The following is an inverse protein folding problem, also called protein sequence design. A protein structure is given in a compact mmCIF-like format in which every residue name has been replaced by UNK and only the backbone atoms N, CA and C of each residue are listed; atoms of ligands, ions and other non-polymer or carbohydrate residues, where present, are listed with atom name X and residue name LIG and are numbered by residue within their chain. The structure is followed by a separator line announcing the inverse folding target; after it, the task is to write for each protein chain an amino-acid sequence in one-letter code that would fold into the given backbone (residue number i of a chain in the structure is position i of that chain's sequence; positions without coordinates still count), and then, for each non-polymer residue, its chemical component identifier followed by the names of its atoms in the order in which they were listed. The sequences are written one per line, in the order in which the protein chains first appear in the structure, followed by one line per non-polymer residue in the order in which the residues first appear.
data_IF_792416122299
#
_entry.id   IF_792416122299
#
_cell.length_a   1.000
_cell.length_b   1.000
_cell.length_c   1.000
_cell.angle_alpha   90.00
_cell.angle_beta   90.00
_cell.angle_gamma   90.00
#
_symmetry.space_group_name_H-M   'P 1'
#
loop_
_entity.id
_entity.type
_entity.pdbx_description
1 polymer ?
#
# COMPACT_ATOMS: atom_id res chain seq x y z
N UNK A 1 28.52 14.23 1.05
CA UNK A 1 27.42 14.09 -0.01
C UNK A 1 26.49 13.19 0.86
N UNK A 2 25.11 13.66 1.80
CA UNK A 2 24.43 12.67 2.13
C UNK A 2 24.04 11.58 0.91
N UNK A 3 23.84 10.41 0.98
CA UNK A 3 23.44 9.20 0.20
C UNK A 3 22.09 9.78 0.27
N UNK A 4 21.43 9.16 -1.66
CA UNK A 4 19.85 9.21 -1.56
C UNK A 4 19.47 7.94 -1.00
N UNK A 5 18.33 7.93 0.26
CA UNK A 5 18.09 6.35 0.47
C UNK A 5 16.87 5.44 -0.64
N UNK A 6 17.77 4.05 -0.32
CA UNK A 6 16.88 3.19 -1.45
C UNK A 6 15.64 2.60 -0.90
N UNK A 7 14.81 2.94 -2.19
CA UNK A 7 13.52 2.81 -1.53
C UNK A 7 13.42 1.59 -2.38
N UNK A 8 12.67 0.29 -1.82
CA UNK A 8 12.00 -0.71 -2.95
C UNK A 8 10.64 -0.81 -3.38
N UNK A 9 10.36 -0.89 -4.13
CA UNK A 9 8.88 -0.69 -4.57
C UNK A 9 8.28 -2.36 -5.02
N UNK A 10 7.59 -2.93 -4.84
CA UNK A 10 6.39 -3.88 -4.83
C UNK A 10 6.50 -3.90 -6.33
N UNK A 11 5.99 -5.21 -6.90
CA UNK A 11 5.47 -5.09 -8.89
C UNK A 11 4.66 -5.96 -8.71
N UNK A 12 4.16 -5.52 -10.21
CA UNK A 12 3.16 -7.01 -10.41
C UNK A 12 3.96 -7.57 -10.99
N UNK A 13 3.46 -9.33 -11.82
CA UNK A 13 4.15 -10.32 -12.07
C UNK A 13 2.80 -10.71 -13.36
N UNK A 14 2.83 -10.56 -14.39
CA UNK A 14 1.63 -10.46 -15.67
C UNK A 14 2.21 -10.49 -16.86
N UNK A 15 1.15 -10.72 -17.67
CA UNK A 15 1.83 -11.02 -19.01
C UNK A 15 1.75 -10.01 -19.63
N UNK A 16 2.86 -9.56 -20.03
CA UNK A 16 2.91 -8.46 -21.55
C UNK A 16 3.68 -8.53 -22.56
N UNK A 17 3.08 -7.77 -23.89
CA UNK A 17 3.48 -7.83 -24.88
C UNK A 17 4.67 -6.65 -25.22
N UNK A 18 5.68 -6.57 -26.23
CA UNK A 18 6.61 -5.46 -26.76
C UNK A 18 7.32 -5.95 -27.50
N UNK A 19 7.36 -5.12 -28.69
CA UNK A 19 8.06 -5.70 -29.81
C UNK A 19 7.87 -7.25 -30.79
N UNK A 20 8.06 -7.77 -31.09
CA UNK A 20 7.47 -9.53 -31.18
C UNK A 20 7.26 -10.01 -30.50
N UNK A 21 7.15 -9.65 -28.94
CA UNK A 21 6.50 -10.79 -28.12
C UNK A 21 4.90 -10.51 -28.27
N UNK A 22 4.12 -11.22 -28.30
CA UNK A 22 2.70 -11.03 -27.72
C UNK A 22 2.17 -10.88 -26.74
N UNK A 23 2.83 -11.91 -25.72
CA UNK A 23 2.65 -12.60 -24.18
C UNK A 23 3.65 -13.29 -24.26
N UNK A 24 4.27 -12.09 -22.96
CA UNK A 24 5.46 -12.81 -21.96
C UNK A 24 5.33 -12.75 -20.65
N UNK A 25 5.51 -13.54 -20.26
CA UNK A 25 5.30 -13.35 -18.19
C UNK A 25 6.23 -12.70 -18.04
N UNK A 26 6.32 -11.44 -17.32
CA UNK A 26 6.92 -10.36 -16.87
C UNK A 26 6.57 -9.22 -15.38
N UNK A 27 7.49 -8.95 -14.71
CA UNK A 27 7.72 -7.86 -13.98
C UNK A 27 7.46 -6.37 -14.24
N UNK A 28 6.50 -5.98 -14.39
CA UNK A 28 5.94 -4.51 -14.63
C UNK A 28 5.42 -4.01 -13.37
N UNK A 29 6.10 -2.58 -13.28
CA UNK A 29 5.44 -1.65 -12.49
C UNK A 29 5.33 -0.11 -13.41
N UNK A 30 3.59 0.45 -12.93
CA UNK A 30 3.86 1.75 -14.11
C UNK A 30 4.73 2.68 -13.46
N UNK A 31 5.80 3.49 -14.52
CA UNK A 31 6.55 4.30 -14.13
C UNK A 31 6.45 5.73 -13.28
N UNK A 32 5.06 5.69 -13.04
CA UNK A 32 4.24 6.73 -11.86
C UNK A 32 4.96 6.65 -10.64
N UNK A 33 4.79 5.22 -10.22
CA UNK A 33 5.65 5.11 -9.08
C UNK A 33 7.27 5.14 -8.65
N UNK A 34 8.47 4.47 -9.47
CA UNK A 34 9.63 5.00 -9.64
C UNK A 34 9.81 6.79 -9.91
N UNK A 35 8.75 7.19 -10.31
CA UNK A 35 9.15 9.04 -10.57
C UNK A 35 8.76 9.39 -9.26
N UNK A 36 7.36 8.73 -8.83
CA UNK A 36 7.17 9.25 -7.34
C UNK A 36 8.30 8.88 -6.45
N UNK A 37 8.57 8.26 -5.94
CA UNK A 37 10.03 8.20 -5.34
C UNK A 37 11.48 8.50 -5.45
N UNK A 38 11.76 9.04 -6.98
CA UNK A 38 12.86 10.01 -7.49
C UNK A 38 12.73 11.29 -6.97
N UNK A 39 11.44 11.85 -7.37
CA UNK A 39 11.04 13.52 -7.16
C UNK A 39 10.60 13.48 -5.69
N UNK A 40 10.50 12.41 -4.77
CA UNK A 40 10.91 13.29 -3.38
C UNK A 40 11.85 13.00 -3.05
N UNK A 41 13.18 12.25 -3.65
CA UNK A 41 14.62 12.17 -3.60
C UNK A 41 15.14 10.71 -2.76
N UNK A 42 14.31 9.90 -3.56
CA UNK A 42 15.13 8.57 -3.18
C UNK A 42 15.55 8.21 -4.34
N UNK A 43 15.83 6.63 -4.22
CA UNK A 43 16.08 5.83 -5.71
C UNK A 43 15.37 4.97 -5.47
N UNK A 44 14.55 4.23 -6.22
CA UNK A 44 13.34 3.66 -6.90
C UNK A 44 14.56 2.31 -7.14
N UNK A 45 14.14 0.91 -6.07
CA UNK A 45 14.39 -0.06 -7.09
C UNK A 45 12.93 -1.36 -6.81
N UNK A 46 13.07 -1.53 -7.95
CA UNK A 46 11.95 -2.55 -8.25
C UNK A 46 11.99 -3.87 -7.54
N UNK A 47 11.33 -4.02 -6.96
CA UNK A 47 11.01 -5.44 -5.78
C UNK A 47 10.00 -6.17 -7.16
N UNK A 48 10.35 -7.70 -7.74
CA UNK A 48 10.18 -8.78 -8.41
C UNK A 48 9.49 -9.32 -6.59
N UNK A 49 8.00 -10.27 -7.42
CA UNK A 49 7.64 -11.43 -6.49
C UNK A 49 8.63 -12.52 -6.16
N UNK A 50 8.43 -12.63 -4.97
CA UNK A 50 9.76 -13.83 -4.45
C UNK A 50 9.22 -14.59 -3.43
N UNK A 51 10.00 -15.56 -3.25
CA UNK A 51 9.53 -16.30 -2.03
C UNK A 51 9.61 -16.01 -0.84
N UNK A 52 8.74 -16.02 -0.20
CA UNK A 52 8.43 -14.84 1.35
C UNK A 52 9.28 -15.33 2.45
N UNK A 53 9.62 -16.27 2.26
CA UNK A 53 11.16 -15.91 3.08
C UNK A 53 12.26 -15.43 2.57
N UNK A 54 12.25 -14.90 1.63
CA UNK A 54 13.49 -13.87 1.33
C UNK A 54 13.21 -12.28 1.64
N UNK A 55 11.81 -12.17 1.98
CA UNK A 55 11.26 -11.05 2.41
C UNK A 55 12.30 -10.05 3.56
N UNK A 56 12.83 -10.53 4.42
CA UNK A 56 13.75 -10.03 5.38
C UNK A 56 14.69 -10.07 4.87
N UNK A 57 15.52 -11.12 4.14
CA UNK A 57 16.96 -10.72 3.92
C UNK A 57 16.71 -8.82 2.59
N UNK A 58 15.55 -8.99 1.83
CA UNK A 58 15.10 -8.13 0.80
C UNK A 58 15.25 -6.61 2.15
N UNK A 59 14.11 -6.81 2.75
CA UNK A 59 13.67 -5.25 3.54
C UNK A 59 15.27 -4.73 4.27
N UNK A 60 16.06 -6.01 4.71
CA UNK A 60 17.42 -5.51 5.32
C UNK A 60 18.55 -4.40 4.75
N UNK A 61 18.28 -4.90 3.27
CA UNK A 61 18.94 -4.18 2.50
C UNK A 61 18.15 -2.53 2.00
N UNK A 62 17.16 -2.36 2.38
CA UNK A 62 16.45 -1.49 1.99
C UNK A 62 15.98 0.05 3.04
N UNK A 63 16.13 0.91 2.48
CA UNK A 63 16.38 2.08 3.67
C UNK A 63 14.61 2.68 3.77
N UNK A 64 13.63 2.01 3.26
CA UNK A 64 12.26 2.25 3.01
C UNK A 64 11.32 0.98 1.56
N UNK A 65 10.08 1.39 2.42
CA UNK A 65 9.37 0.38 1.71
C UNK A 65 7.91 1.09 0.78
N UNK A 66 7.67 0.91 -0.25
CA UNK A 66 6.61 0.99 -1.13
C UNK A 66 5.90 -0.38 -1.42
N UNK A 67 4.33 -0.35 -0.80
CA UNK A 67 3.71 -1.61 -1.47
C UNK A 67 2.77 -0.78 -2.09
N UNK A 68 3.02 -0.93 -3.64
CA UNK A 68 2.06 -0.80 -5.12
C UNK A 68 0.69 -0.92 -4.83
N UNK A 69 -0.15 -0.60 -5.14
CA UNK A 69 -1.66 -0.74 -5.79
C UNK A 69 -1.49 -1.63 -6.97
N UNK A 70 -2.57 -2.00 -7.02
CA UNK A 70 -3.07 -3.31 -7.98
C UNK A 70 -4.45 -3.94 -7.97
N UNK A 71 -4.32 -5.28 -8.36
CA UNK A 71 -5.40 -5.73 -8.09
C UNK A 71 -6.11 -6.43 -6.68
N UNK A 72 -7.22 -6.88 -6.51
CA UNK A 72 -8.31 -7.10 -4.88
C UNK A 72 -6.74 -8.07 -4.10
N UNK A 73 -7.11 -7.44 -3.32
CA UNK A 73 -6.56 -8.99 -2.04
C UNK A 73 -7.17 -10.04 -1.80
N UNK A 74 -6.89 -11.20 -1.64
CA UNK A 74 -6.98 -12.33 -1.97
C UNK A 74 -7.67 -12.46 -0.44
N UNK A 75 -9.66 -12.66 -0.37
CA UNK A 75 -10.19 -12.59 0.65
C UNK A 75 -9.83 -13.79 1.45
N UNK A 76 -9.23 -14.96 1.37
CA UNK A 76 -9.12 -15.97 2.17
C UNK A 76 -7.88 -15.58 2.89
N UNK A 77 -7.21 -13.96 2.84
CA UNK A 77 -6.11 -13.90 3.36
C UNK A 77 -6.73 -12.54 5.19
N UNK A 78 -8.04 -12.28 4.75
CA UNK A 78 -8.78 -12.47 5.96
C UNK A 78 -10.26 -13.33 6.29
N UNK A 79 -10.16 -14.64 5.97
CA UNK A 79 -10.74 -15.20 6.15
C UNK A 79 -12.16 -15.07 5.75
N UNK A 80 -12.09 -14.18 4.81
CA UNK A 80 -13.37 -14.12 3.99
C UNK A 80 -13.88 -14.84 2.44
N UNK A 81 -15.08 -15.11 2.01
CA UNK A 81 -15.14 -15.59 0.85
C UNK A 81 -15.27 -14.97 -0.19
N UNK A 82 -14.75 -14.95 -1.57
CA UNK A 82 -14.37 -14.04 -2.61
C UNK A 82 -16.22 -13.42 -2.71
N UNK A 83 -16.26 -11.95 -2.75
CA UNK A 83 -17.75 -11.12 -3.25
C UNK A 83 -17.52 -11.60 -5.18
N UNK A 84 -18.66 -11.49 -5.82
CA UNK A 84 -18.74 -11.67 -7.25
C UNK A 84 -18.41 -10.39 -7.59
N UNK A 85 -17.88 -9.43 -7.36
CA UNK A 85 -17.51 -8.41 -8.00
C UNK A 85 -15.90 -8.16 -7.28
N UNK A 86 -15.05 -9.13 -6.76
CA UNK A 86 -13.73 -9.32 -6.57
C UNK A 86 -12.77 -9.81 -8.00
N UNK A 87 -12.33 -9.13 -8.22
CA UNK A 87 -11.22 -9.03 -9.33
C UNK A 87 -9.79 -10.23 -9.20
N UNK A 88 -9.43 -10.67 -10.64
CA UNK A 88 -8.39 -11.44 -9.79
C UNK A 88 -7.34 -10.82 -9.31
N UNK A 89 -7.58 -12.28 -7.98
CA UNK A 89 -6.16 -11.66 -6.92
C UNK A 89 -5.42 -12.26 -7.74
N UNK A 90 -3.81 -11.85 -7.01
CA UNK A 90 -2.72 -12.49 -7.31
C UNK A 90 -1.77 -12.92 -6.40
N UNK A 91 -2.05 -14.79 -5.98
CA UNK A 91 -1.65 -15.15 -4.68
C UNK A 91 -0.27 -14.96 -4.29
N UNK A 92 0.52 -15.19 -5.70
CA UNK A 92 2.11 -14.94 -5.15
C UNK A 92 2.69 -14.09 -4.94
N UNK A 93 1.97 -12.70 -6.03
CA UNK A 93 2.04 -11.19 -5.09
C UNK A 93 1.99 -11.33 -3.66
N UNK A 94 0.10 -11.65 -3.16
CA UNK A 94 0.20 -11.03 -1.78
C UNK A 94 0.77 -12.08 -1.10
N UNK A 95 0.87 -12.90 -0.87
CA UNK A 95 2.48 -13.44 0.17
C UNK A 95 3.47 -12.86 -0.18
N UNK A 96 4.12 -12.60 -1.30
CA UNK A 96 5.59 -11.49 -1.19
C UNK A 96 5.45 -10.58 -0.76
N UNK A 97 4.36 -9.86 -1.06
CA UNK A 97 4.10 -8.11 -0.40
C UNK A 97 3.79 -8.58 1.07
N UNK A 98 2.71 -9.49 1.42
CA UNK A 98 2.58 -9.54 3.08
C UNK A 98 3.66 -9.74 3.71
N UNK A 99 4.85 -10.60 3.51
CA UNK A 99 5.71 -10.89 3.89
C UNK A 99 6.86 -9.79 4.00
N UNK A 100 6.97 -9.01 2.94
CA UNK A 100 7.59 -7.28 3.03
C UNK A 100 7.17 -6.52 4.22
N UNK A 101 5.67 -6.54 4.28
CA UNK A 101 4.75 -5.98 5.15
C UNK A 101 5.53 -6.05 6.62
N UNK A 102 4.82 -7.51 6.71
CA UNK A 102 5.40 -7.72 8.12
C UNK A 102 7.24 -7.51 8.67
N UNK A 103 8.32 -7.71 7.09
CA UNK A 103 9.26 -8.00 7.51
C UNK A 103 10.03 -6.18 7.83
N UNK A 104 9.15 -5.43 7.60
CA UNK A 104 9.24 -4.02 7.18
C UNK A 104 8.86 -3.48 8.60
N UNK A 105 7.39 -3.84 9.28
CA UNK A 105 7.34 -3.91 10.84
C UNK A 105 8.05 -3.93 11.91
N UNK A 106 8.44 -5.23 11.72
CA UNK A 106 9.02 -5.88 12.48
C UNK A 106 10.60 -5.26 12.82
N UNK A 107 10.89 -4.45 11.50
CA UNK A 107 12.40 -3.86 11.43
C UNK A 107 12.66 -2.41 11.98
N UNK A 108 11.08 -1.71 12.12
CA UNK A 108 10.95 -0.84 12.00
C UNK A 108 11.31 -0.10 10.59
N UNK A 109 11.11 -0.68 9.31
CA UNK A 109 11.67 -0.02 8.20
C UNK A 109 10.53 0.81 7.87
N UNK A 110 10.77 2.41 7.14
CA UNK A 110 9.61 3.19 6.91
C UNK A 110 9.18 2.51 5.81
N UNK A 111 7.70 2.75 6.33
CA UNK A 111 6.45 1.78 5.03
C UNK A 111 5.51 2.81 4.14
N UNK A 112 5.27 2.85 3.23
CA UNK A 112 4.28 3.52 2.35
C UNK A 112 3.50 2.25 1.61
N UNK A 113 2.41 1.86 2.14
CA UNK A 113 0.88 1.30 1.44
C UNK A 113 0.30 2.79 0.22
N UNK A 114 0.24 2.16 -0.99
CA UNK A 114 -1.01 2.61 -1.90
C UNK A 114 -2.00 1.91 -2.33
N UNK A 115 -2.92 2.47 -2.16
CA UNK A 115 -4.02 1.48 -2.94
C UNK A 115 -4.42 0.50 -1.63
N UNK A 116 -4.32 -0.82 -3.11
CA UNK A 116 -4.13 -2.00 -2.40
C UNK A 116 -3.06 -2.24 -1.62
N UNK A 117 -1.74 -1.71 -1.59
CA UNK A 117 -0.95 -1.66 -0.47
C UNK A 117 -1.20 -1.06 0.82
N UNK A 118 -2.19 -0.21 0.68
CA UNK A 118 -2.68 0.13 2.36
C UNK A 118 -4.21 -0.89 2.66
N UNK A 119 -4.11 -1.64 2.02
CA UNK A 119 -5.56 -2.98 2.00
C UNK A 119 -4.45 -4.08 2.78
N UNK A 120 -3.34 -4.23 2.16
CA UNK A 120 -2.74 -5.61 2.20
C UNK A 120 -2.38 -4.91 3.64
N UNK A 121 -1.95 -3.77 4.17
CA UNK A 121 -1.42 -3.42 4.91
C UNK A 121 -2.25 -3.64 6.62
N UNK A 122 -3.07 -3.45 6.07
CA UNK A 122 -4.27 -3.75 6.88
C UNK A 122 -4.87 -4.63 7.15
N UNK A 123 -4.57 -5.73 6.22
CA UNK A 123 -5.15 -7.15 6.53
C UNK A 123 -4.28 -7.84 7.27
N UNK A 124 -2.38 -7.40 6.88
CA UNK A 124 -1.08 -8.03 7.75
C UNK A 124 -1.90 -7.75 9.14
N UNK A 125 -2.04 -6.64 9.16
CA UNK A 125 -2.46 -6.20 10.63
C UNK A 125 -3.33 -7.10 11.68
N UNK A 126 -4.19 -7.92 10.71
CA UNK A 126 -5.49 -8.38 11.35
C UNK A 126 -6.59 -7.72 11.41
N UNK A 127 -6.65 -6.77 9.86
CA UNK A 127 -8.28 -6.43 9.75
C UNK A 127 -8.48 -6.65 8.64
N UNK A 128 -9.72 -6.36 7.97
CA UNK A 128 -10.33 -6.90 6.90
C UNK A 128 -11.20 -5.94 5.80
N UNK A 129 -11.48 -6.10 4.63
CA UNK A 129 -11.91 -5.28 3.55
C UNK A 129 -13.38 -5.56 3.59
N UNK A 130 -13.74 -4.25 3.08
CA UNK A 130 -15.31 -4.48 1.88
C UNK A 130 -14.81 -4.54 0.88
N UNK A 131 -14.85 -5.80 -0.18
CA UNK A 131 -14.99 -6.01 -1.05
C UNK A 131 -15.47 -5.90 -2.25
N UNK A 132 -16.64 -4.76 -1.94
CA UNK A 132 -17.38 -4.01 -2.88
C UNK A 132 -17.94 -2.74 -2.11
N UNK A 133 -17.28 -1.71 -2.28
CA UNK A 133 -17.62 -0.42 -1.51
C UNK A 133 -18.92 0.12 -1.96
N UNK A 134 -19.52 0.07 -3.31
CA UNK A 134 -21.05 0.53 -3.76
C UNK A 134 -21.69 -0.23 -3.23
N UNK A 135 -21.42 -1.30 -2.65
CA UNK A 135 -22.89 -2.26 -1.48
C UNK A 135 -22.71 -1.80 -0.03
N UNK A 136 -22.21 -0.73 0.16
CA UNK A 136 -21.95 0.33 1.15
C UNK A 136 -22.34 1.58 0.95
N UNK A 137 -22.03 2.34 0.64
CA UNK A 137 -22.20 3.80 0.37
C UNK A 137 -23.16 3.63 -1.06
N UNK A 138 -23.34 2.91 -1.23
CA UNK A 138 -24.14 3.30 -2.99
C UNK A 138 -23.68 4.55 -3.96
N UNK A 139 -23.11 4.87 -3.89
CA UNK A 139 -22.11 5.70 -5.17
C UNK A 139 -20.99 5.17 -5.71
N UNK A 140 -20.95 4.42 -6.48
CA UNK A 140 -20.57 3.20 -7.40
C UNK A 140 -18.90 4.39 -7.98
N UNK A 141 -19.34 5.70 -8.50
CA UNK A 141 -18.32 6.47 -8.91
C UNK A 141 -17.48 7.10 -8.03
N UNK A 142 -17.86 7.63 -6.64
CA UNK A 142 -17.18 8.20 -5.67
C UNK A 142 -15.96 8.08 -5.60
N UNK A 143 -15.66 6.98 -5.82
CA UNK A 143 -14.53 6.39 -5.46
C UNK A 143 -13.47 5.78 -7.11
N UNK A 144 -14.05 5.81 -7.61
CA UNK A 144 -13.73 4.83 -9.20
C UNK A 144 -13.63 6.38 -10.27
N UNK A 145 -12.77 6.87 -10.98
CA UNK A 145 -12.98 7.19 -12.64
C UNK A 145 -14.00 6.77 -13.73
N UNK A 146 -14.26 7.09 -14.69
CA UNK A 146 -14.35 6.62 -16.11
C UNK A 146 -13.42 5.32 -15.99
N UNK A 147 -14.02 4.76 -16.61
CA UNK A 147 -12.92 3.56 -16.91
C UNK A 147 -11.97 3.89 -18.20
N UNK A 148 -10.71 3.56 -17.05
CA UNK A 148 -9.21 3.72 -17.65
C UNK A 148 -8.68 5.43 -17.15
N UNK A 149 -10.00 5.68 -16.19
CA UNK A 149 -9.30 7.54 -15.82
C UNK A 149 -9.52 7.30 -14.11
N UNK A 150 -8.16 7.54 -13.60
CA UNK A 150 -8.13 8.17 -12.45
C UNK A 150 -9.75 9.13 -11.92
N UNK A 151 -10.47 8.93 -10.70
CA UNK A 151 -11.43 9.65 -10.54
C UNK A 151 -10.55 11.13 -9.41
N UNK A 152 -11.43 11.74 -8.65
CA UNK A 152 -10.80 12.86 -7.78
C UNK A 152 -12.28 13.37 -6.67
N UNK A 153 -11.91 12.67 -5.39
CA UNK A 153 -12.16 12.82 -4.50
C UNK A 153 -11.79 13.79 -3.20
N UNK A 154 -12.43 14.16 -2.46
CA UNK A 154 -11.88 15.05 -1.03
C UNK A 154 -11.81 14.03 0.03
N UNK A 155 -10.15 14.29 0.44
CA UNK A 155 -10.11 13.72 1.78
C UNK A 155 -9.69 14.98 3.06
N UNK A 156 -10.02 14.76 4.24
CA UNK A 156 -10.44 14.95 5.60
C UNK A 156 -9.50 14.03 6.69
N UNK A 157 -8.06 14.52 6.45
CA UNK A 157 -6.81 14.51 7.46
C UNK A 157 -7.40 14.37 9.05
N UNK A 158 -7.18 13.24 10.02
CA UNK A 158 -8.17 13.40 11.20
C UNK A 158 -6.55 14.22 12.18
N UNK A 159 -7.00 15.70 12.89
CA UNK A 159 -6.44 15.59 13.60
C UNK A 159 -5.68 15.03 14.58
N UNK A 160 -4.18 15.12 14.68
CA UNK A 160 -3.18 14.87 15.56
C UNK A 160 -2.45 13.54 15.10
N UNK A 161 -2.74 13.33 13.82
CA UNK A 161 -2.30 12.06 13.12
C UNK A 161 -0.92 12.47 12.55
N UNK A 162 -0.10 11.59 11.84
CA UNK A 162 0.89 12.18 11.45
C UNK A 162 0.34 12.28 9.60
N UNK A 163 -0.23 12.00 9.32
CA UNK A 163 -0.62 12.45 8.40
C UNK A 163 -1.44 14.06 7.98
N UNK A 164 -2.45 14.21 8.87
CA UNK A 164 -2.87 15.95 9.46
C UNK A 164 -1.57 16.87 9.77
N UNK A 165 -0.19 16.37 10.01
CA UNK A 165 0.69 16.92 9.86
C UNK A 165 1.19 17.46 8.40
N UNK A 166 1.27 16.22 7.70
CA UNK A 166 1.88 16.33 6.26
C UNK A 166 0.80 16.88 5.04
N UNK A 167 -0.65 17.06 5.82
CA UNK A 167 -1.71 17.70 4.91
C UNK A 167 -2.40 18.57 5.88
N UNK A 168 -1.55 19.41 6.36
CA UNK A 168 -2.53 20.60 7.32
C UNK A 168 -3.85 20.73 6.83
N UNK A 169 -4.43 21.34 5.74
CA UNK A 169 -5.66 21.20 5.09
C UNK A 169 -6.93 20.60 5.64
N UNK A 170 -7.59 21.51 5.82
CA UNK A 170 -8.87 20.65 6.13
C UNK A 170 -9.82 19.60 5.21
N UNK A 171 -8.89 19.90 3.95
CA UNK A 171 -9.68 18.84 2.97
C UNK A 171 -8.47 19.20 2.33
N UNK A 172 -8.24 17.40 1.27
CA UNK A 172 -7.26 17.90 0.55
C UNK A 172 -7.92 16.80 -0.68
N UNK A 173 -7.97 17.53 -2.25
CA UNK A 173 -8.39 16.67 -2.87
C UNK A 173 -7.43 15.88 -4.00
N UNK A 174 -7.31 14.36 -4.47
CA UNK A 174 -6.72 13.20 -3.94
C UNK A 174 -7.16 12.33 -5.31
N UNK A 175 -6.13 12.17 -6.56
CA UNK A 175 -6.54 10.47 -7.58
C UNK A 175 -7.14 9.59 -6.43
N UNK A 176 -8.23 9.20 -7.03
CA UNK A 176 -8.76 8.08 -6.48
C UNK A 176 -9.08 6.78 -7.67
N UNK A 177 -8.73 5.39 -7.53
CA UNK A 177 -9.49 4.41 -8.29
C UNK A 177 -9.70 3.36 -7.70
N UNK A 178 -10.55 2.83 -6.77
CA UNK A 178 -11.08 1.51 -5.94
C UNK A 178 -11.83 1.48 -5.66
N UNK A 179 -12.63 -0.06 -5.89
CA UNK A 179 -13.68 0.03 -5.06
C UNK A 179 -13.87 -1.12 -3.79
N UNK A 180 -12.43 -1.20 -3.51
CA UNK A 180 -12.64 -2.28 -2.36
C UNK A 180 -12.37 -0.83 -1.00
N UNK A 181 -12.12 -1.02 0.39
CA UNK A 181 -11.49 -0.53 1.21
C UNK A 181 -11.61 -0.82 2.71
N UNK A 182 -10.61 -0.33 4.20
CA UNK A 182 -10.96 -0.95 5.12
C UNK A 182 -12.38 -1.06 5.19
N UNK A 183 -12.68 -2.40 5.99
CA UNK A 183 -14.04 -2.56 6.73
C UNK A 183 -13.31 -2.63 8.21
N UNK A 184 -12.50 -3.52 8.69
CA UNK A 184 -12.28 -3.54 10.08
C UNK A 184 -10.54 -3.02 10.29
N UNK A 185 -10.58 -2.35 10.83
CA UNK A 185 -9.39 -1.57 11.24
C UNK A 185 -8.26 -2.64 11.87
N UNK A 186 -7.02 -2.72 11.24
CA UNK A 186 -6.26 -3.99 12.12
C UNK A 186 -5.34 -3.58 13.03
N UNK A 187 -4.62 -3.85 14.20
CA UNK A 187 -4.24 -3.95 15.45
C UNK A 187 -3.09 -3.07 15.19
N UNK A 188 -2.96 -2.21 16.31
CA UNK A 188 -1.36 -0.72 16.01
C UNK A 188 -2.19 -0.24 14.93
N UNK A 189 -2.64 -0.10 14.40
CA UNK A 189 -3.57 0.88 12.95
C UNK A 189 -4.07 2.05 13.49
N UNK A 190 -4.13 3.07 12.77
CA UNK A 190 -4.86 4.43 13.10
C UNK A 190 -5.67 4.69 12.24
N UNK A 191 -6.81 5.03 11.97
CA UNK A 191 -7.41 6.12 11.10
C UNK A 191 -7.23 7.30 10.74
N UNK A 192 -6.33 7.84 9.66
CA UNK A 192 -5.75 8.99 9.50
C UNK A 192 -6.24 9.86 8.44
N UNK A 193 -7.57 9.78 7.57
CA UNK A 193 -7.96 10.34 6.85
C UNK A 193 -9.40 9.40 6.59
N UNK A 194 -10.53 10.10 6.23
CA UNK A 194 -11.63 9.97 5.79
C UNK A 194 -11.87 10.12 4.37
N UNK A 195 -12.95 9.81 3.17
CA UNK A 195 -13.55 10.31 2.38
C UNK A 195 -14.91 11.07 3.11
N UNK A 196 -15.66 11.85 2.38
CA UNK A 196 -17.12 12.29 2.95
C UNK A 196 -18.20 11.20 3.25
N UNK A 197 -18.06 9.99 2.69
CA UNK A 197 -18.56 9.40 3.10
C UNK A 197 -18.38 7.99 4.05
N UNK A 198 -17.18 8.68 4.96
CA UNK A 198 -17.36 8.24 6.12
C UNK A 198 -15.71 6.52 5.55
N UNK A 199 -15.74 6.76 4.19
CA UNK A 199 -14.68 5.50 4.06
C UNK A 199 -13.23 5.68 4.07
N UNK A 200 -12.82 4.66 4.59
CA UNK A 200 -11.17 5.07 5.34
C UNK A 200 -10.45 5.14 4.42
N UNK A 201 -9.90 6.53 4.13
CA UNK A 201 -8.99 6.82 3.25
C UNK A 201 -7.56 6.31 3.44
N UNK A 202 -7.00 6.96 4.54
CA UNK A 202 -5.79 6.47 4.82
C UNK A 202 -5.80 5.98 6.40
N UNK A 203 -4.25 5.11 6.91
CA UNK A 203 -4.09 4.35 7.99
C UNK A 203 -2.72 4.53 8.35
N UNK A 204 -2.21 4.61 9.87
CA UNK A 204 -1.03 5.13 9.63
C UNK A 204 -0.66 4.09 11.12
N UNK A 205 0.75 4.05 11.41
CA UNK A 205 1.11 2.88 12.47
C UNK A 205 2.51 3.67 13.41
N UNK A 206 3.15 2.56 13.84
CA UNK A 206 4.45 3.12 14.67
C UNK A 206 5.31 3.16 13.88
N UNK A 207 5.83 4.40 14.24
CA UNK A 207 7.08 5.02 13.26
C UNK A 207 6.91 5.69 12.02
N UNK A 208 7.09 5.68 10.98
CA UNK A 208 6.52 5.63 9.70
C UNK A 208 5.54 4.62 8.79
N UNK A 209 4.78 4.47 9.32
CA UNK A 209 3.91 3.21 8.36
C UNK A 209 2.89 4.40 8.05
N UNK A 210 2.88 4.45 7.37
CA UNK A 210 1.61 5.04 6.16
C UNK A 210 1.07 4.28 5.40
N UNK A 211 -0.55 3.97 5.34
CA UNK A 211 -1.56 3.50 4.36
C UNK A 211 -2.26 4.68 3.99
N UNK A 212 -2.29 4.67 2.40
CA UNK A 212 -3.17 5.48 1.84
C UNK A 212 -4.26 5.55 0.86
N UNK A 213 -5.54 5.36 0.62
CA UNK A 213 -6.02 4.92 -0.40
C UNK A 213 -6.19 5.54 -1.89
N UNK A 214 -6.09 6.67 -1.78
CA UNK A 214 -5.66 7.25 -2.95
C UNK A 214 -4.14 6.80 -3.58
N UNK A 215 -4.10 7.47 -5.09
CA UNK A 215 -3.26 7.25 -5.81
C UNK A 215 -2.18 8.68 -5.58
N UNK A 216 -1.36 8.75 -4.66
CA UNK A 216 -0.01 9.40 -4.51
C UNK A 216 0.75 9.72 -6.17
N UNK A 217 0.46 8.91 -6.79
CA UNK A 217 1.98 8.66 -7.86
C UNK A 217 0.74 8.86 -8.92
N UNK A 218 -0.25 9.20 -9.03
CA UNK A 218 -0.95 10.04 -10.01
C UNK A 218 -1.16 11.60 -9.59
N UNK A 219 -0.93 11.94 -8.59
CA UNK A 219 -1.24 13.70 -8.31
C UNK A 219 0.48 14.33 -8.64
N UNK A 220 0.51 15.59 -8.13
CA UNK A 220 1.48 16.40 -8.14
C UNK A 220 2.00 16.72 -7.09
N UNK A 221 1.15 16.24 -5.70
CA UNK A 221 1.57 15.85 -4.29
C UNK A 221 2.44 15.44 -4.01
N UNK A 222 3.39 15.43 -3.04
CA UNK A 222 4.72 14.55 -3.16
C UNK A 222 4.97 14.56 -1.50
N UNK A 223 3.84 15.52 -0.86
CA UNK A 223 4.33 15.47 0.53
C UNK A 223 4.30 14.20 1.11
N UNK A 224 3.38 12.96 1.10
CA UNK A 224 3.76 11.73 1.93
C UNK A 224 4.53 11.28 1.52
N UNK A 225 5.32 11.06 0.20
CA UNK A 225 6.54 10.38 -0.27
C UNK A 225 7.33 10.97 0.33
N UNK A 226 7.71 12.26 0.00
CA UNK A 226 8.88 12.90 0.80
C UNK A 226 8.85 12.61 2.28
N UNK A 227 7.97 13.02 2.59
CA UNK A 227 7.70 12.34 4.45
C UNK A 227 8.66 10.73 4.63
N UNK A 228 8.17 9.91 3.55
CA UNK A 228 8.80 8.53 4.03
C UNK A 228 10.18 8.31 3.22
N UNK A 229 10.23 9.44 2.12
CA UNK A 229 11.99 9.62 2.21
C UNK A 229 12.37 10.14 3.13
N UNK A 230 11.84 11.03 3.67
CA UNK A 230 12.45 11.87 5.16
C UNK A 230 12.46 10.64 6.14
N UNK A 231 11.93 10.16 6.31
CA UNK A 231 11.51 9.47 7.59
C UNK A 231 13.07 8.04 7.47
N UNK A 232 13.30 7.59 6.48
CA UNK A 232 14.60 6.86 6.38
C UNK A 232 15.83 7.24 6.70
N UNK A 233 15.83 8.60 6.88
CA UNK A 233 16.77 9.40 7.63
C UNK A 233 16.95 9.80 9.09
N UNK A 234 15.95 9.53 9.42
CA UNK A 234 15.27 9.41 11.08
C UNK A 234 15.23 8.03 11.78
N UNK A 235 15.63 7.21 11.22
CA UNK A 235 15.23 5.98 11.92
C UNK A 235 16.39 5.40 12.41
N UNK A 236 16.48 5.23 14.09
CA UNK A 236 17.05 4.79 15.14
C UNK A 236 17.68 3.95 14.44
N UNK A 237 19.06 3.62 14.64
CA UNK A 237 19.74 1.96 14.35
C UNK A 237 19.21 0.68 15.66
N UNK A 238 18.41 1.32 16.11
CA UNK A 238 18.18 0.37 17.61
C UNK A 238 16.56 0.46 17.10
N UNK A 239 15.63 -0.12 16.65
CA UNK A 239 14.58 -0.20 17.13
C UNK A 239 13.97 -1.48 17.80
N UNK A 240 13.62 -1.55 19.43
CA UNK A 240 13.01 -2.08 19.60
C UNK A 240 12.19 -3.12 19.20
N UNK A 241 12.36 -4.88 19.51
CA UNK A 241 11.35 -5.79 18.91
C UNK A 241 9.83 -5.51 19.18
N UNK A 242 9.42 -5.38 18.07
CA UNK A 242 8.10 -5.47 17.88
C UNK A 242 7.50 -6.67 18.30
N UNK A 243 6.37 -6.39 19.17
CA UNK A 243 5.54 -7.82 19.47
C UNK A 243 5.59 -8.47 18.33
N UNK A 244 5.44 -10.02 18.83
CA UNK A 244 5.21 -10.81 17.49
C UNK A 244 4.20 -10.92 17.32
N UNK A 245 3.65 -10.55 15.49
CA UNK A 245 2.00 -10.50 15.70
C UNK A 245 1.74 -12.16 14.96
N UNK A 246 0.89 -12.88 15.83
CA UNK A 246 0.57 -14.11 16.00
C UNK A 246 0.34 -14.95 14.04
N UNK A 247 0.85 -15.70 13.80
CA UNK A 247 1.14 -16.50 12.45
C UNK A 247 -0.53 -16.93 12.44
N UNK A 248 -1.24 -16.57 11.18
CA UNK A 248 -2.79 -17.29 11.32
C UNK A 248 -1.98 -18.72 10.65
N UNK A 249 -1.75 -19.55 10.76
CA UNK A 249 -1.81 -20.92 10.20
C UNK A 249 -2.48 -20.89 8.87
N UNK A 250 -2.12 -20.57 7.40
CA UNK A 250 -3.44 -21.13 6.34
C UNK A 250 -3.04 -22.25 6.48
N UNK A 251 -4.51 -22.80 6.28
CA UNK A 251 -5.02 -24.10 6.29
C UNK A 251 -4.42 -24.85 4.88
N UNK A 252 -4.23 -25.78 4.59
CA UNK A 252 -3.82 -26.56 3.25
C UNK A 252 -5.09 -26.36 2.57
N UNK A 253 -5.60 -26.28 1.40
CA UNK A 253 -6.83 -26.56 0.68
C UNK A 253 -6.15 -27.62 0.09
N UNK A 254 -7.41 -28.42 0.31
CA UNK A 254 -7.60 -29.98 0.01
C UNK A 254 -7.80 -29.70 -1.77
#
# INVERSE_FOLDING_TARGET
MTSRPVIGISTFLTDAGWGRWDSMRSVLLPARYPELVREAGGIALMLPPDAPEHAAAVVARLDGLVIAGGEDVDPALYGERPHPATVACAPERDLWEAALIRAALAAGTPLLGICRGMQLLNVVCGGSLFQHLPDVVGEELSHLGAPGEYGRHAIRPVPGTLLADLLPEESVSVPTFHHQAVARLGEGLTVSAYAEDGTVEAVEGAGFTVGVQWHPEQGEDLRVARALVHATRLAPLTAPAAPAVPVVPVAPVR
#
